data_IF_986007940706
#
_entry.id   IF_986007940706
#
_cell.length_a   1.000
_cell.length_b   1.000
_cell.length_c   1.000
_cell.angle_alpha   90.00
_cell.angle_beta   90.00
_cell.angle_gamma   90.00
#
_symmetry.space_group_name_H-M   'P 1'
#
loop_
_entity.id
_entity.type
_entity.pdbx_description
1 polymer ?
#
# COMPACT_ATOMS: atom_id res chain seq x y z
N UNK A 1 3.68 30.20 -1.48
CA UNK A 1 4.92 28.63 -1.63
C UNK A 1 4.92 27.84 -2.11
N UNK A 2 5.17 27.40 -3.06
CA UNK A 2 5.04 26.37 -4.47
C UNK A 2 5.49 24.61 -3.29
N UNK A 3 4.50 23.53 -3.55
CA UNK A 3 4.94 22.59 -2.90
C UNK A 3 5.98 21.76 -3.78
N UNK A 4 6.71 21.37 -2.58
CA UNK A 4 7.83 20.08 -3.50
C UNK A 4 7.25 18.87 -4.11
N UNK A 5 8.00 18.24 -4.93
CA UNK A 5 7.30 17.32 -5.51
C UNK A 5 8.01 16.08 -4.28
N UNK A 6 7.37 15.21 -3.63
CA UNK A 6 7.50 14.25 -2.65
C UNK A 6 7.34 12.82 -3.27
N UNK A 7 8.73 12.54 -3.74
CA UNK A 7 8.52 10.86 -3.94
C UNK A 7 8.75 10.02 -2.58
N UNK A 8 8.13 9.99 -1.30
CA UNK A 8 8.88 9.56 -0.26
C UNK A 8 7.50 8.03 -0.41
N UNK A 9 8.39 7.01 0.21
CA UNK A 9 7.35 5.46 0.15
C UNK A 9 6.20 5.28 0.75
N UNK A 10 6.06 6.93 2.16
CA UNK A 10 5.23 6.10 3.15
C UNK A 10 5.66 6.76 4.48
N UNK A 11 4.99 7.70 5.26
CA UNK A 11 3.76 8.76 4.35
C UNK A 11 4.30 8.97 3.06
N UNK A 12 3.08 9.35 2.26
CA UNK A 12 3.90 9.99 0.91
C UNK A 12 2.57 10.85 0.92
N UNK A 13 3.05 11.75 -0.67
CA UNK A 13 1.89 12.45 -0.96
C UNK A 13 0.62 12.27 -1.04
N UNK A 14 -0.42 12.95 -0.80
CA UNK A 14 -1.63 13.28 -0.56
C UNK A 14 -2.23 14.28 -1.60
N UNK A 15 -3.37 14.16 -2.16
CA UNK A 15 -3.92 14.76 -3.21
C UNK A 15 -4.08 16.77 -2.49
N UNK A 16 -3.76 17.57 -3.63
CA UNK A 16 -3.50 18.81 -2.96
C UNK A 16 -5.23 19.19 -2.69
N UNK A 17 -5.76 19.07 -3.22
CA UNK A 17 -7.10 19.15 -3.16
C UNK A 17 -7.69 18.60 -1.61
N UNK A 18 -7.61 17.73 -1.46
CA UNK A 18 -7.89 16.60 -0.67
C UNK A 18 -7.34 17.75 0.88
N UNK A 19 -5.94 18.01 0.82
CA UNK A 19 -5.65 18.63 1.75
C UNK A 19 -6.13 20.02 2.40
N UNK A 20 -6.29 21.14 0.71
CA UNK A 20 -6.82 22.42 1.26
C UNK A 20 -8.29 22.22 1.65
N UNK A 21 -9.47 20.86 1.47
CA UNK A 21 -10.37 20.91 1.57
C UNK A 21 -10.61 20.36 3.36
N UNK A 22 -9.83 20.00 3.82
CA UNK A 22 -9.19 19.57 5.17
C UNK A 22 -9.04 20.73 5.88
N UNK A 23 -8.33 21.70 5.35
CA UNK A 23 -7.41 22.91 5.92
C UNK A 23 -8.96 24.02 6.28
N UNK A 24 -9.76 23.85 5.10
CA UNK A 24 -11.14 25.10 5.66
C UNK A 24 -12.15 24.01 6.44
N UNK A 25 -12.25 22.82 6.51
CA UNK A 25 -12.72 21.96 7.56
C UNK A 25 -12.29 22.02 8.67
N UNK A 26 -10.76 22.57 9.18
CA UNK A 26 -9.94 22.74 10.29
C UNK A 26 -10.77 22.88 11.41
N UNK A 27 -11.17 24.08 11.62
CA UNK A 27 -11.89 24.73 12.68
C UNK A 27 -13.31 24.37 12.74
N UNK A 28 -14.19 24.12 11.52
CA UNK A 28 -15.22 23.85 11.27
C UNK A 28 -15.99 22.70 10.36
N UNK A 29 -16.42 21.58 10.87
CA UNK A 29 -16.50 20.36 9.87
C UNK A 29 -18.09 21.00 9.36
N UNK A 30 -18.53 21.40 8.23
CA UNK A 30 -19.77 21.58 7.62
C UNK A 30 -20.78 22.50 8.81
N UNK A 31 -20.45 23.49 9.33
CA UNK A 31 -20.78 23.94 10.12
C UNK A 31 -21.14 23.72 11.56
N UNK A 32 -20.70 22.32 12.27
CA UNK A 32 -20.52 21.99 13.36
C UNK A 32 -20.13 22.77 14.02
N UNK A 33 -19.53 23.79 13.99
CA UNK A 33 -18.55 24.47 14.83
C UNK A 33 -17.57 23.64 15.60
N UNK A 34 -16.88 22.63 15.27
CA UNK A 34 -16.03 21.48 15.44
C UNK A 34 -15.16 21.27 14.78
N UNK A 35 -13.51 20.99 15.28
CA UNK A 35 -12.91 19.97 14.55
C UNK A 35 -13.42 18.76 14.15
N UNK A 36 -13.10 17.41 13.39
CA UNK A 36 -13.30 16.22 12.92
C UNK A 36 -12.08 15.91 14.04
N UNK A 37 -11.33 16.49 14.24
CA UNK A 37 -10.22 16.35 15.52
C UNK A 37 -10.86 15.86 17.06
N UNK A 38 -11.90 16.74 17.26
CA UNK A 38 -12.53 16.78 18.87
C UNK A 38 -14.10 16.14 18.73
N UNK A 39 -14.20 15.65 17.61
CA UNK A 39 -15.61 14.79 17.66
C UNK A 39 -15.13 13.56 18.73
N UNK A 40 -16.63 13.48 19.15
CA UNK A 40 -16.65 11.94 19.53
C UNK A 40 -17.21 10.92 18.25
N UNK A 41 -16.54 10.18 18.37
CA UNK A 41 -16.46 9.48 17.74
C UNK A 41 -17.76 8.50 17.72
N UNK A 42 -18.53 8.83 19.21
CA UNK A 42 -20.01 7.91 19.34
C UNK A 42 -21.09 8.73 18.74
N UNK A 43 -20.79 10.20 18.29
CA UNK A 43 -21.33 11.19 17.64
C UNK A 43 -22.03 11.02 16.20
N UNK A 44 -23.31 11.23 16.53
CA UNK A 44 -23.57 11.35 14.74
C UNK A 44 -22.82 11.78 13.27
N UNK A 45 -22.31 12.74 13.39
CA UNK A 45 -21.45 13.99 12.61
C UNK A 45 -20.31 12.20 12.63
N UNK A 46 -19.47 11.78 13.45
CA UNK A 46 -18.55 11.23 13.23
C UNK A 46 -19.27 9.41 12.77
N UNK A 47 -20.47 9.47 12.99
CA UNK A 47 -21.20 7.98 12.07
C UNK A 47 -21.40 8.16 10.68
N UNK A 48 -21.71 9.52 10.41
CA UNK A 48 -21.80 9.45 9.09
C UNK A 48 -20.46 9.91 8.39
N UNK A 49 -19.52 10.05 8.99
CA UNK A 49 -18.05 10.48 8.49
C UNK A 49 -17.79 8.86 7.65
N UNK A 50 -17.39 8.10 9.04
CA UNK A 50 -17.41 6.93 8.70
C UNK A 50 -17.83 5.29 7.56
N UNK A 51 -19.48 5.83 8.28
CA UNK A 51 -20.28 5.02 7.07
C UNK A 51 -19.70 5.66 5.67
N UNK A 52 -19.94 7.16 5.22
CA UNK A 52 -19.68 7.46 4.16
C UNK A 52 -18.61 7.43 3.42
N UNK A 53 -17.65 7.18 4.43
CA UNK A 53 -16.17 6.11 3.66
C UNK A 53 -16.15 5.40 3.45
N UNK A 54 -16.66 4.66 4.02
CA UNK A 54 -17.15 2.92 4.25
C UNK A 54 -17.94 2.51 2.82
N UNK A 55 -18.91 3.47 2.59
CA UNK A 55 -19.82 3.20 1.12
C UNK A 55 -19.30 3.79 0.02
N UNK A 56 -18.12 5.00 -0.33
CA UNK A 56 -17.62 5.14 -1.30
C UNK A 56 -16.86 4.31 -1.28
N UNK A 57 -16.11 3.86 -0.69
CA UNK A 57 -14.47 2.57 -0.51
C UNK A 57 -15.46 1.23 -1.34
N UNK A 58 -16.61 0.70 -0.96
CA UNK A 58 -17.28 0.04 -1.39
C UNK A 58 -17.61 0.25 -3.18
N UNK A 59 -18.57 1.03 -3.62
CA UNK A 59 -18.40 1.79 -4.59
C UNK A 59 -17.34 2.14 -5.74
N UNK A 60 -16.24 2.20 -5.21
CA UNK A 60 -15.01 2.36 -5.89
C UNK A 60 -14.20 0.97 -6.12
N UNK A 61 -14.69 -0.46 -5.08
CA UNK A 61 -13.89 -1.01 -5.45
C UNK A 61 -15.21 -2.31 -5.59
N UNK A 62 -16.07 -2.41 -5.84
CA UNK A 62 -17.18 -3.22 -6.23
C UNK A 62 -17.31 -4.02 -4.94
N UNK A 63 -16.97 -3.46 -3.87
CA UNK A 63 -17.05 -4.51 -2.61
C UNK A 63 -17.88 -5.64 -2.64
N UNK A 64 -18.16 -6.95 -2.91
CA UNK A 64 -19.36 -7.99 -2.62
C UNK A 64 -19.75 -7.51 -1.20
N UNK A 65 -21.49 -7.86 -1.01
CA UNK A 65 -21.58 -7.81 0.41
C UNK A 65 -21.86 -8.65 1.53
N UNK A 66 -21.02 -9.51 0.89
CA UNK A 66 -20.40 -10.62 2.19
C UNK A 66 -18.85 -10.32 2.24
N UNK A 67 -18.36 -8.74 2.66
CA UNK A 67 -17.28 -8.71 2.80
C UNK A 67 -17.32 -7.30 3.83
N UNK A 68 -16.54 -7.75 5.11
CA UNK A 68 -16.88 -6.51 6.03
C UNK A 68 -15.55 -5.33 5.28
N UNK A 69 -15.15 -4.24 5.95
CA UNK A 69 -14.68 -3.48 5.61
C UNK A 69 -14.59 -2.93 6.72
N UNK A 70 -13.13 -3.23 7.37
CA UNK A 70 -12.66 -2.33 8.88
C UNK A 70 -11.55 -1.51 8.88
N UNK A 71 -12.09 -0.44 9.64
CA UNK A 71 -11.07 0.67 10.37
C UNK A 71 -9.98 0.44 11.35
N UNK A 72 -8.72 -0.11 10.80
CA UNK A 72 -8.06 -0.84 12.16
C UNK A 72 -7.01 0.36 12.33
N UNK A 73 -6.04 0.28 13.69
CA UNK A 73 -5.05 0.96 14.14
C UNK A 73 -3.80 -0.02 13.83
N UNK A 74 -2.53 0.37 14.47
CA UNK A 74 -1.06 -0.34 14.25
C UNK A 74 -0.45 -0.41 12.88
N UNK A 75 -0.99 0.15 11.91
CA UNK A 75 -0.52 -0.26 10.77
C UNK A 75 -0.33 -1.53 9.99
N UNK A 76 0.44 -1.81 9.28
CA UNK A 76 -0.18 -2.90 8.85
C UNK A 76 0.90 -4.38 9.12
N UNK A 77 1.90 -3.77 10.12
CA UNK A 77 2.55 -4.47 11.55
C UNK A 77 1.56 -5.42 12.04
N UNK A 78 0.52 -4.77 12.59
CA UNK A 78 0.11 -5.20 13.47
C UNK A 78 -1.26 -6.62 12.75
N UNK A 79 -0.90 -6.27 10.95
CA UNK A 79 -2.17 -6.98 10.55
C UNK A 79 -0.91 -8.60 10.08
N UNK A 80 0.38 -8.44 10.26
CA UNK A 80 1.14 -9.46 10.06
C UNK A 80 0.82 -10.55 11.67
N UNK A 81 0.62 -10.06 12.80
CA UNK A 81 0.29 -10.58 13.68
C UNK A 81 -1.28 -11.22 13.75
N UNK A 82 -2.27 -9.73 13.51
CA UNK A 82 -3.66 -10.56 13.44
C UNK A 82 -4.42 -11.33 11.91
N UNK A 83 -3.61 -11.23 11.00
CA UNK A 83 -3.60 -12.38 10.35
C UNK A 83 -3.30 -14.20 10.70
N UNK A 84 -2.31 -14.18 11.00
CA UNK A 84 -2.50 -15.63 11.73
C UNK A 84 -3.08 -15.93 12.89
N UNK A 85 -3.26 -15.48 13.73
CA UNK A 85 -4.19 -15.00 14.88
C UNK A 85 -5.99 -15.43 14.49
N UNK A 86 -5.90 -14.72 13.60
CA UNK A 86 -7.85 -14.50 13.26
C UNK A 86 -7.95 -16.60 12.25
N UNK A 87 -7.04 -16.56 11.11
CA UNK A 87 -7.06 -17.36 10.27
C UNK A 87 -6.65 -18.64 10.54
N UNK A 88 -5.20 -18.99 11.30
CA UNK A 88 -4.13 -20.22 11.18
C UNK A 88 -5.11 -21.18 12.61
N UNK A 89 -6.03 -22.08 11.78
CA UNK A 89 -6.92 -22.87 12.59
C UNK A 89 -6.12 -24.33 12.37
N UNK A 90 -5.53 -24.46 11.86
CA UNK A 90 -4.95 -25.52 11.55
C UNK A 90 -3.28 -25.71 12.22
N UNK A 91 -2.93 -24.16 12.22
CA UNK A 91 -1.72 -23.88 12.40
C UNK A 91 -0.43 -24.22 11.34
N UNK A 92 -1.30 -24.00 9.88
CA UNK A 92 -0.80 -23.78 8.62
C UNK A 92 -0.96 -22.93 7.86
N UNK A 93 -0.14 -22.05 7.32
CA UNK A 93 0.24 -21.45 6.74
C UNK A 93 0.85 -21.10 5.46
N UNK A 94 0.62 -20.89 4.14
CA UNK A 94 1.60 -20.56 3.08
C UNK A 94 1.96 -19.07 2.80
N UNK A 95 3.09 -18.94 2.78
CA UNK A 95 4.00 -17.72 2.26
C UNK A 95 4.91 -17.52 1.30
N UNK A 96 4.00 -16.58 0.07
CA UNK A 96 5.04 -15.92 -0.90
C UNK A 96 6.34 -15.06 -0.83
N UNK A 97 7.23 -15.33 -0.43
CA UNK A 97 8.42 -14.29 0.09
C UNK A 97 9.19 -13.18 -1.20
N UNK A 98 8.00 -12.23 -1.17
CA UNK A 98 8.77 -11.49 -2.71
C UNK A 98 9.00 -9.78 -2.67
N UNK A 99 9.53 -9.46 -0.97
CA UNK A 99 9.86 -8.87 -0.32
C UNK A 99 10.51 -9.02 1.48
N UNK A 100 10.95 -7.86 1.74
CA UNK A 100 11.16 -7.55 3.19
C UNK A 100 9.56 -7.89 4.10
N UNK A 101 8.94 -7.35 3.15
CA UNK A 101 7.18 -6.59 3.90
C UNK A 101 6.82 -8.66 4.61
N UNK A 102 6.78 -9.24 3.19
CA UNK A 102 6.05 -10.55 2.94
C UNK A 102 7.19 -11.30 4.03
N UNK A 103 8.73 -11.37 4.17
CA UNK A 103 9.16 -12.19 4.83
C UNK A 103 9.48 -11.40 6.54
N UNK A 104 8.73 -10.63 7.24
CA UNK A 104 8.31 -10.13 8.30
C UNK A 104 6.75 -10.66 8.72
N UNK A 105 6.19 -10.50 7.77
CA UNK A 105 4.87 -11.21 7.86
C UNK A 105 4.75 -12.91 8.12
N UNK A 106 5.58 -13.64 7.51
CA UNK A 106 5.73 -15.09 7.08
C UNK A 106 6.46 -14.85 9.18
N UNK A 107 7.64 -14.21 9.32
CA UNK A 107 8.40 -14.34 10.74
C UNK A 107 7.53 -14.58 11.46
N UNK A 108 6.64 -13.34 11.38
CA UNK A 108 5.39 -12.87 12.29
C UNK A 108 4.61 -14.36 12.96
N UNK A 109 3.98 -14.82 11.50
CA UNK A 109 3.29 -16.32 11.38
C UNK A 109 4.16 -17.38 12.35
N UNK A 110 4.97 -17.63 12.29
CA UNK A 110 6.17 -18.50 12.83
C UNK A 110 5.61 -18.55 14.00
N UNK A 111 5.04 -17.42 15.11
CA UNK A 111 4.93 -17.63 16.28
C UNK A 111 3.26 -18.07 16.69
N UNK A 112 2.86 -18.66 15.67
CA UNK A 112 1.33 -18.97 15.88
C UNK A 112 1.33 -20.15 15.09
N UNK A 113 1.72 -20.70 14.21
CA UNK A 113 2.18 -21.77 13.59
C UNK A 113 3.02 -21.95 12.74
N UNK A 114 3.08 -23.30 11.95
CA UNK A 114 3.96 -24.02 10.45
C UNK A 114 3.21 -22.73 9.73
N UNK A 115 4.58 -21.56 8.84
CA UNK A 115 4.26 -21.09 8.31
C UNK A 115 5.56 -21.94 6.85
N UNK A 116 5.34 -21.66 5.69
CA UNK A 116 6.02 -21.84 4.77
C UNK A 116 5.98 -21.41 3.89
N UNK A 117 7.03 -21.17 3.83
CA UNK A 117 7.70 -20.45 2.17
C UNK A 117 7.30 -21.32 1.00
N UNK A 118 6.52 -20.90 0.42
CA UNK A 118 6.32 -21.87 -0.58
C UNK A 118 6.59 -21.25 -1.98
N UNK A 119 7.13 -19.91 -1.89
CA UNK A 119 7.79 -19.33 -2.82
C UNK A 119 8.85 -18.64 -2.60
N UNK A 120 10.20 -17.84 -3.23
CA UNK A 120 10.74 -16.85 -2.71
C UNK A 120 11.78 -16.22 -3.89
N UNK A 121 11.62 -15.00 -3.98
CA UNK A 121 12.79 -14.32 -5.25
C UNK A 121 13.79 -13.94 -4.26
N UNK A 122 14.33 -14.16 -2.90
CA UNK A 122 15.33 -13.61 -2.37
C UNK A 122 16.58 -14.04 -3.10
N UNK A 123 16.78 -15.07 -3.41
CA UNK A 123 17.96 -15.51 -3.91
C UNK A 123 18.08 -14.01 -5.41
N UNK A 124 17.61 -13.38 -5.83
CA UNK A 124 17.85 -12.08 -6.59
C UNK A 124 17.48 -11.37 -5.98
N UNK A 125 17.55 -10.86 -4.89
CA UNK A 125 17.54 -9.67 -3.98
C UNK A 125 16.08 -9.00 -4.12
N UNK A 126 14.80 -9.85 -4.68
CA UNK A 126 13.82 -9.82 -4.94
C UNK A 126 13.23 -8.90 -5.50
N UNK A 127 13.93 -8.81 -6.93
CA UNK A 127 14.07 -7.73 -8.49
C UNK A 127 12.88 -8.65 -9.37
N UNK A 128 12.42 -9.62 -9.13
CA UNK A 128 11.49 -10.61 -10.04
C UNK A 128 9.85 -10.90 -9.13
N UNK A 129 8.96 -11.09 -9.66
CA UNK A 129 8.67 -12.26 -8.81
C UNK A 129 8.19 -13.71 -9.25
N UNK A 130 8.40 -14.83 -8.52
CA UNK A 130 8.22 -15.95 -9.06
C UNK A 130 7.18 -16.19 -9.65
N UNK A 131 7.75 -17.91 -10.25
CA UNK A 131 6.59 -18.23 -10.86
C UNK A 131 4.99 -18.84 -9.90
N UNK A 132 3.70 -18.83 -9.78
CA UNK A 132 2.98 -18.98 -8.78
C UNK A 132 2.06 -19.58 -9.48
N UNK A 133 2.74 -20.91 -10.63
CA UNK A 133 1.25 -20.95 -11.31
C UNK A 133 1.03 -22.39 -10.61
N UNK A 134 1.78 -22.69 -10.28
CA UNK A 134 2.20 -24.24 -9.27
C UNK A 134 3.07 -24.26 -8.17
N UNK A 135 2.08 -24.01 -7.30
CA UNK A 135 2.47 -24.24 -6.04
C UNK A 135 3.06 -24.64 -5.11
N UNK A 136 3.63 -25.29 -4.10
CA UNK A 136 3.20 -26.66 -3.19
C UNK A 136 2.71 -26.24 -2.00
N UNK A 137 1.34 -25.79 -2.14
CA UNK A 137 0.63 -25.52 -0.86
C UNK A 137 0.41 -26.83 -0.28
N UNK A 138 0.16 -27.04 0.84
CA UNK A 138 0.13 -28.04 1.90
C UNK A 138 -1.50 -28.33 1.91
N UNK A 139 -2.23 -28.92 1.92
CA UNK A 139 -3.49 -29.26 1.84
C UNK A 139 -4.45 -28.89 3.08
N UNK A 140 -3.73 -29.25 4.15
CA UNK A 140 -4.20 -28.36 5.59
C UNK A 140 -3.78 -26.77 5.32
N UNK A 141 -2.93 -25.83 4.78
CA UNK A 141 -2.91 -24.61 4.72
C UNK A 141 -4.12 -23.87 5.25
N UNK A 142 -4.16 -22.90 6.05
CA UNK A 142 -5.07 -22.12 6.34
C UNK A 142 -5.02 -21.13 5.20
N UNK A 143 -4.38 -20.74 4.60
CA UNK A 143 -4.22 -19.22 3.61
C UNK A 143 -2.87 -19.24 3.33
N UNK A 144 -3.19 -18.95 1.91
CA UNK A 144 -1.82 -18.31 1.31
C UNK A 144 -1.53 -16.65 1.19
N UNK A 145 -0.84 -16.28 1.55
CA UNK A 145 -0.26 -15.20 2.02
C UNK A 145 0.62 -14.09 0.99
N UNK A 146 0.53 -13.48 0.23
CA UNK A 146 1.30 -12.30 -1.09
C UNK A 146 1.32 -11.08 -0.20
N UNK A 147 2.39 -10.01 -0.17
CA UNK A 147 2.96 -8.69 -0.79
C UNK A 147 2.59 -8.07 -1.59
N UNK A 148 1.52 -7.94 -2.51
CA UNK A 148 1.39 -7.57 -3.46
C UNK A 148 1.82 -6.75 -4.61
N UNK A 149 2.64 -5.56 -3.57
CA UNK A 149 3.20 -4.39 -4.29
C UNK A 149 4.60 -4.32 -3.10
N UNK A 150 5.85 -4.56 -3.51
CA UNK A 150 6.86 -4.50 -2.88
C UNK A 150 7.29 -3.24 -2.99
N UNK A 151 7.30 -2.62 -2.14
CA UNK A 151 7.47 -0.92 -1.70
C UNK A 151 9.08 -0.87 -1.62
N UNK A 152 9.68 -1.64 -0.80
CA UNK A 152 11.36 -1.69 -1.19
C UNK A 152 11.63 -2.40 -2.69
N UNK A 153 11.47 -3.21 -3.42
CA UNK A 153 12.44 -3.49 -4.33
C UNK A 153 11.69 -3.41 -5.87
N UNK A 154 10.22 -2.86 -5.93
CA UNK A 154 9.90 -2.36 -7.06
C UNK A 154 8.67 -3.39 -8.18
N UNK A 155 8.57 -4.23 -7.19
CA UNK A 155 7.85 -5.48 -7.97
C UNK A 155 6.81 -6.18 -7.51
N UNK A 156 5.59 -5.99 -8.27
CA UNK A 156 4.32 -5.86 -8.23
C UNK A 156 3.95 -7.45 -8.94
N UNK A 157 2.50 -7.90 -8.22
CA UNK A 157 2.14 -9.09 -8.35
C UNK A 157 0.71 -9.05 -9.89
N UNK A 158 1.22 -9.06 -10.95
CA UNK A 158 0.18 -8.21 -11.96
C UNK A 158 -0.84 -10.06 -12.20
N UNK A 159 -0.65 -11.03 -11.87
CA UNK A 159 -1.34 -11.86 -11.99
C UNK A 159 -1.07 -12.57 -10.41
N UNK A 160 -2.44 -12.72 -9.83
CA UNK A 160 -2.23 -14.01 -8.85
C UNK A 160 -1.69 -15.03 -8.79
N UNK A 161 -1.35 -15.46 -7.66
CA UNK A 161 -0.89 -16.26 -7.52
C UNK A 161 -2.04 -17.93 -7.65
N UNK A 162 -1.50 -18.92 -8.35
CA UNK A 162 -2.62 -20.10 -8.03
C UNK A 162 -2.41 -20.79 -6.72
N UNK A 163 -3.57 -20.66 -5.71
CA UNK A 163 -3.70 -20.74 -4.47
C UNK A 163 -4.43 -22.26 -4.37
N UNK A 164 -4.76 -23.03 -5.30
CA UNK A 164 -5.32 -24.52 -5.56
C UNK A 164 -6.35 -24.38 -4.28
N UNK A 165 -7.37 -23.58 -4.72
CA UNK A 165 -8.68 -23.30 -3.75
C UNK A 165 -8.39 -22.80 -2.27
N UNK A 166 -7.37 -22.73 -1.92
CA UNK A 166 -7.10 -21.61 -0.35
C UNK A 166 -7.09 -20.50 -0.46
N UNK A 167 -7.89 -19.61 0.81
CA UNK A 167 -7.80 -18.35 0.74
C UNK A 167 -7.30 -17.42 0.79
N UNK A 168 -6.42 -16.59 -0.34
CA UNK A 168 -5.86 -15.67 -0.20
C UNK A 168 -5.81 -14.32 0.40
N UNK A 169 -4.98 -13.91 1.14
CA UNK A 169 -4.75 -13.06 2.11
C UNK A 169 -3.38 -11.95 1.56
N UNK A 170 -3.80 -11.14 1.08
CA UNK A 170 -2.87 -9.64 0.44
C UNK A 170 -2.58 -8.57 1.52
N UNK A 171 -1.23 -8.16 1.08
CA UNK A 171 -0.84 -7.13 1.88
C UNK A 171 -0.63 -6.02 0.96
N UNK A 172 -1.72 -5.35 0.37
CA UNK A 172 -2.23 -4.02 -0.84
C UNK A 172 -1.38 -2.79 -0.75
N UNK A 173 -1.12 -2.58 0.79
CA UNK A 173 -0.48 -1.10 1.75
C UNK A 173 -0.14 0.05 0.09
N UNK A 174 0.68 -0.44 -0.74
CA UNK A 174 1.70 0.28 -1.97
C UNK A 174 1.32 0.35 -3.19
N UNK A 175 -0.38 -0.55 -2.97
CA UNK A 175 -1.08 -0.58 -4.81
C UNK A 175 -2.37 -0.07 -4.74
N UNK A 176 -2.99 -0.03 -2.96
CA UNK A 176 -4.57 0.10 -2.60
C UNK A 176 -5.33 1.32 -3.45
N UNK A 177 -5.94 1.23 -3.97
CA UNK A 177 -6.81 1.63 -5.34
C UNK A 177 -6.01 2.34 -6.09
N UNK A 178 -4.89 1.51 -6.50
CA UNK A 178 -4.45 1.93 -7.90
C UNK A 178 -4.50 1.81 -8.97
N UNK A 179 -5.42 0.76 -9.13
CA UNK A 179 -6.16 0.36 -10.39
C UNK A 179 -7.23 -0.54 -9.63
N UNK A 180 -8.13 -1.07 -10.60
CA UNK A 180 -9.28 -2.05 -10.71
C UNK A 180 -8.80 -3.26 -10.14
N UNK A 181 -9.76 -4.23 -9.40
CA UNK A 181 -9.24 -5.01 -8.59
C UNK A 181 -10.77 -6.17 -8.77
N UNK A 182 -10.81 -7.45 -8.55
CA UNK A 182 -11.74 -8.50 -8.21
C UNK A 182 -11.78 -8.50 -6.95
N UNK A 183 -12.10 -7.68 -5.73
CA UNK A 183 -11.93 -8.28 -4.34
C UNK A 183 -12.41 -9.72 -4.13
N UNK A 184 -13.61 -10.63 -5.34
CA UNK A 184 -13.90 -11.67 -4.89
C UNK A 184 -12.77 -12.77 -4.92
N UNK A 185 -11.73 -12.18 -5.37
CA UNK A 185 -10.44 -13.37 -5.41
C UNK A 185 -9.49 -13.24 -4.27
N UNK A 186 -9.98 -12.27 -3.38
CA UNK A 186 -9.31 -12.31 -2.18
C UNK A 186 -10.74 -12.92 -1.11
N UNK A 187 -9.27 -12.96 0.05
CA UNK A 187 -10.33 -13.73 1.61
C UNK A 187 -9.94 -12.57 2.32
N UNK A 188 -8.76 -12.22 1.95
CA UNK A 188 -8.70 -10.42 2.98
C UNK A 188 -7.80 -10.22 2.26
N UNK A 189 -7.86 -8.87 2.24
CA UNK A 189 -7.24 -7.39 1.36
C UNK A 189 -6.71 -6.49 2.67
N UNK A 190 -5.92 -6.16 2.93
CA UNK A 190 -6.00 -5.33 3.79
C UNK A 190 -4.54 -4.35 3.30
N UNK A 191 -4.33 -3.37 4.17
CA UNK A 191 -3.31 -2.37 4.00
C UNK A 191 -3.11 -0.75 4.67
N UNK A 192 -1.72 -0.49 4.75
CA UNK A 192 -1.68 0.51 5.98
C UNK A 192 -1.96 2.09 4.72
N UNK A 193 -2.90 2.80 5.05
CA UNK A 193 -3.34 4.13 4.01
C UNK A 193 -2.32 4.92 4.01
N UNK A 194 -1.27 5.14 4.86
CA UNK A 194 0.12 6.22 4.41
C UNK A 194 0.75 6.14 3.27
N UNK A 195 0.81 5.07 2.54
CA UNK A 195 1.04 5.45 1.21
C UNK A 195 0.39 5.49 0.01
N UNK A 196 -0.93 5.20 -0.06
CA UNK A 196 -1.50 5.85 -1.36
C UNK A 196 -2.91 6.35 -1.43
N UNK A 197 -3.61 6.29 -0.14
CA UNK A 197 -5.01 6.50 0.34
C UNK A 197 -5.40 7.29 1.92
N UNK A 198 -3.88 8.00 2.07
CA UNK A 198 -4.23 8.83 3.18
C UNK A 198 -3.45 8.86 4.20
N UNK A 199 -3.46 9.26 5.44
CA UNK A 199 -1.96 9.62 6.58
C UNK A 199 -1.75 8.49 7.17
N UNK A 200 -0.81 8.59 8.23
CA UNK A 200 -0.75 7.11 8.77
C UNK A 200 -1.05 7.19 9.94
N UNK A 201 -1.41 6.00 10.63
CA UNK A 201 -2.64 5.62 11.60
C UNK A 201 -3.85 4.57 11.16
N UNK A 202 -3.57 4.69 10.39
CA UNK A 202 -4.97 4.17 9.67
C UNK A 202 -4.94 2.70 8.88
N UNK A 203 -5.28 1.43 9.28
CA UNK A 203 -5.53 0.11 8.22
C UNK A 203 -6.32 -0.16 8.07
N UNK A 204 -6.52 -0.18 6.67
CA UNK A 204 -8.36 -0.81 5.87
C UNK A 204 -8.39 -2.32 5.73
N UNK A 205 -8.99 -3.24 6.20
CA UNK A 205 -8.64 -4.66 6.10
C UNK A 205 -10.00 -4.89 5.19
N UNK A 206 -10.45 -5.20 4.26
CA UNK A 206 -11.40 -5.82 3.82
C UNK A 206 -11.48 -7.71 3.44
N UNK A 207 -12.30 -8.32 4.56
CA UNK A 207 -12.06 -9.41 4.97
C UNK A 207 -13.71 -10.16 4.81
N UNK A 208 -13.46 -11.36 4.23
CA UNK A 208 -14.51 -12.47 3.42
C UNK A 208 -15.47 -12.54 4.83
N UNK A 209 -16.83 -12.92 5.04
CA UNK A 209 -17.34 -12.98 6.40
C UNK A 209 -17.20 -13.81 7.19
N UNK A 210 -17.35 -14.79 5.62
CA UNK A 210 -17.15 -16.27 6.91
C UNK A 210 -16.08 -16.88 7.45
N UNK A 211 -14.79 -15.54 7.14
CA UNK A 211 -13.60 -15.44 8.06
C UNK A 211 -13.38 -14.65 9.78
N UNK A 212 -14.55 -14.10 10.03
CA UNK A 212 -14.87 -13.01 10.78
C UNK A 212 -15.41 -13.65 11.65
N UNK A 213 -14.64 -14.79 12.66
CA UNK A 213 -15.02 -15.49 13.69
C UNK A 213 -14.87 -15.48 15.05
N UNK A 214 -15.73 -16.56 16.18
CA UNK A 214 -14.85 -16.27 17.61
C UNK A 214 -13.76 -17.49 17.92
N UNK A 215 -13.84 -18.18 16.71
CA UNK A 215 -12.80 -19.31 16.80
C UNK A 215 -11.38 -18.94 16.17
N UNK A 216 -10.55 -18.28 17.36
CA UNK A 216 -9.41 -17.87 16.96
C UNK A 216 -8.32 -18.74 17.63
N UNK A 217 -6.87 -18.56 17.50
CA UNK A 217 -5.66 -18.69 17.65
C UNK A 217 -5.96 -18.44 19.84
N UNK A 218 -6.16 -18.90 20.44
CA UNK A 218 -5.97 -19.03 21.67
C UNK A 218 -5.20 -17.79 22.25
N UNK A 219 -5.56 -16.88 23.18
CA UNK A 219 -4.50 -15.79 23.52
C UNK A 219 -4.82 -15.05 22.58
N UNK A 220 -5.50 -14.58 21.66
CA UNK A 220 -4.81 -13.23 20.21
C UNK A 220 -6.27 -12.02 20.96
N UNK A 221 -5.07 -11.09 21.30
CA UNK A 221 -5.86 -9.88 22.49
C UNK A 221 -7.29 -9.63 21.56
N UNK A 222 -8.35 -8.93 22.49
CA UNK A 222 -9.47 -8.22 22.02
C UNK A 222 -9.47 -7.58 21.19
N UNK A 223 -8.20 -6.33 20.94
CA UNK A 223 -8.40 -5.75 19.25
C UNK A 223 -7.48 -5.88 18.55
N UNK A 224 -7.48 -7.42 18.50
CA UNK A 224 -6.69 -8.15 17.76
C UNK A 224 -7.76 -8.94 16.50
N UNK A 225 -9.27 -9.28 17.41
CA UNK A 225 -10.05 -9.87 17.03
C UNK A 225 -11.03 -9.28 16.16
N UNK A 226 -10.90 -9.40 14.94
CA UNK A 226 -11.38 -8.78 13.95
C UNK A 226 -13.06 -9.00 13.91
N UNK A 227 -13.55 -10.02 14.52
CA UNK A 227 -14.98 -10.04 15.11
C UNK A 227 -15.42 -9.03 15.90
N UNK A 228 -14.28 -8.44 17.15
CA UNK A 228 -14.66 -7.58 18.12
C UNK A 228 -14.59 -5.99 17.62
N UNK A 229 -13.79 -6.01 15.81
CA UNK A 229 -13.54 -4.96 15.15
C UNK A 229 -15.49 -4.88 14.42
N UNK A 230 -15.53 -6.05 13.46
CA UNK A 230 -16.93 -5.86 12.76
C UNK A 230 -18.06 -6.01 13.44
N UNK A 231 -18.08 -6.74 14.69
CA UNK A 231 -19.88 -6.25 15.81
C UNK A 231 -19.87 -4.81 15.78
N UNK A 232 -18.28 -4.41 16.08
CA UNK A 232 -18.68 -2.76 16.38
C UNK A 232 -18.00 -1.35 15.35
N UNK A 233 -18.24 -2.17 14.27
CA UNK A 233 -18.47 -1.06 13.13
C UNK A 233 -17.19 -0.36 13.12
N UNK A 234 -16.39 -1.05 13.89
CA UNK A 234 -14.64 -0.44 14.06
C UNK A 234 -14.39 0.48 15.24
N UNK A 235 -15.29 0.99 15.90
CA UNK A 235 -15.78 1.46 16.90
C UNK A 235 -15.41 1.32 18.40
N UNK A 236 -14.94 -0.24 18.20
CA UNK A 236 -15.12 -1.08 19.52
C UNK A 236 -14.15 0.15 20.44
N UNK A 237 -12.94 0.61 20.45
CA UNK A 237 -12.47 1.75 20.85
C UNK A 237 -12.61 2.86 20.12
N UNK A 238 -11.94 3.95 20.68
CA UNK A 238 -11.77 5.39 19.44
C UNK A 238 -10.72 4.96 18.35
N UNK A 239 -11.21 5.25 17.75
CA UNK A 239 -10.65 5.17 16.21
C UNK A 239 -9.35 6.39 16.09
N UNK A 240 -8.74 6.35 15.04
CA UNK A 240 -7.83 7.19 14.47
C UNK A 240 -9.01 8.18 13.09
N UNK A 241 -9.59 9.01 14.05
CA UNK A 241 -11.14 9.54 13.47
C UNK A 241 -10.67 10.56 12.40
N UNK A 242 -9.34 11.64 12.18
CA UNK A 242 -9.39 12.23 11.71
C UNK A 242 -8.66 11.69 10.49
N UNK A 243 -8.06 10.62 10.70
CA UNK A 243 -7.28 9.44 9.55
C UNK A 243 -8.42 9.25 8.47
N UNK A 244 -9.50 8.93 9.59
CA UNK A 244 -10.57 8.28 9.07
C UNK A 244 -11.03 9.18 7.75
N UNK A 245 -11.67 10.10 8.21
CA UNK A 245 -12.52 10.78 7.44
C UNK A 245 -11.14 12.06 6.35
N UNK A 246 -10.02 11.65 6.35
CA UNK A 246 -8.44 12.05 5.32
C UNK A 246 -8.98 11.26 4.00
N UNK A 247 -9.16 9.73 4.69
CA UNK A 247 -9.75 8.76 3.47
C UNK A 247 -10.71 8.69 2.85
N UNK A 248 -11.55 9.43 3.43
CA UNK A 248 -13.05 9.65 2.95
C UNK A 248 -12.95 11.06 2.33
N UNK A 249 -12.25 11.68 2.31
CA UNK A 249 -11.82 12.83 1.48
C UNK A 249 -10.94 12.12 -0.19
N UNK A 250 -10.06 11.31 0.57
CA UNK A 250 -9.44 10.55 -0.96
C UNK A 250 -10.06 9.84 -1.60
N UNK A 251 -10.96 9.06 -1.12
CA UNK A 251 -12.32 8.48 -1.98
C UNK A 251 -12.40 9.26 -2.65
N UNK A 252 -13.76 9.85 -2.23
CA UNK A 252 -14.42 10.95 -2.88
C UNK A 252 -13.48 11.58 -3.92
N UNK A 253 -12.39 12.06 -3.69
CA UNK A 253 -11.04 12.75 -4.91
C UNK A 253 -10.86 11.30 -5.72
N UNK A 254 -10.90 10.17 -5.51
CA UNK A 254 -10.94 9.37 -6.47
C UNK A 254 -12.16 9.18 -7.54
N UNK A 255 -13.11 9.17 -7.00
CA UNK A 255 -14.61 9.18 -7.99
C UNK A 255 -14.32 10.51 -8.58
N UNK A 256 -14.10 11.23 -8.27
CA UNK A 256 -14.09 12.55 -9.31
C UNK A 256 -13.42 12.81 -9.94
N UNK A 257 -12.52 11.68 -9.77
CA UNK A 257 -11.37 11.70 -10.88
C UNK A 257 -11.90 10.57 -11.71
N UNK A 258 -12.70 10.15 -11.83
CA UNK A 258 -13.29 9.22 -12.50
C UNK A 258 -13.08 7.50 -12.50
N UNK A 259 -12.66 7.44 -10.98
CA UNK A 259 -12.35 6.33 -10.50
C UNK A 259 -11.32 5.41 -10.99
N UNK A 260 -11.47 3.99 -10.42
CA UNK A 260 -10.33 3.63 -10.57
C UNK A 260 -9.38 2.97 -12.64
N UNK A 261 -10.26 2.77 -13.45
CA UNK A 261 -9.81 2.48 -14.45
C UNK A 261 -9.00 4.35 -15.03
N UNK A 262 -9.71 5.07 -14.68
CA UNK A 262 -8.48 6.69 -15.10
C UNK A 262 -7.44 6.52 -14.01
N UNK A 263 -7.76 6.01 -13.41
CA UNK A 263 -6.25 6.23 -11.85
C UNK A 263 -5.28 5.52 -12.41
N UNK A 264 -5.63 3.97 -13.01
CA UNK A 264 -4.97 3.01 -13.60
C UNK A 264 -4.09 3.71 -14.85
N UNK A 265 -4.85 4.10 -16.16
CA UNK A 265 -4.21 4.74 -17.02
C UNK A 265 -3.18 6.20 -16.37
N UNK A 266 -3.46 6.72 -15.76
CA UNK A 266 -2.61 7.58 -14.86
C UNK A 266 -1.56 7.11 -14.64
N UNK A 267 -1.45 5.88 -13.51
CA UNK A 267 -0.54 5.96 -12.95
C UNK A 267 0.71 4.90 -13.72
N UNK A 268 -0.08 4.27 -15.03
CA UNK A 268 0.56 3.59 -16.00
C UNK A 268 1.43 4.82 -17.20
N UNK A 269 0.72 5.95 -17.39
CA UNK A 269 1.57 6.99 -18.00
C UNK A 269 2.67 7.49 -17.34
N UNK A 270 2.70 7.64 -15.81
CA UNK A 270 3.58 8.06 -15.52
C UNK A 270 4.88 7.14 -14.95
N UNK A 271 4.15 5.88 -14.50
CA UNK A 271 5.46 4.89 -14.70
C UNK A 271 5.82 4.41 -15.84
N UNK A 272 5.67 4.59 -17.21
CA UNK A 272 6.28 4.38 -18.68
C UNK A 272 7.24 5.78 -18.67
N UNK A 273 6.74 6.99 -18.26
CA UNK A 273 7.62 7.90 -18.42
C UNK A 273 8.68 8.16 -17.97
N UNK A 274 9.16 7.22 -16.82
CA UNK A 274 9.94 7.05 -15.91
C UNK A 274 10.78 5.81 -16.79
N UNK A 275 10.11 4.73 -16.62
CA UNK A 275 10.80 3.51 -17.25
C UNK A 275 11.36 3.39 -18.78
N UNK A 276 10.46 4.29 -19.18
CA UNK A 276 11.44 4.60 -20.51
C UNK A 276 12.38 5.16 -20.82
N UNK A 277 12.89 6.14 -19.83
CA UNK A 277 13.89 6.95 -19.48
C UNK A 277 15.42 5.77 -18.92
N UNK A 278 14.66 5.03 -18.08
CA UNK A 278 15.75 4.50 -17.15
C UNK A 278 16.11 3.41 -18.56
N UNK A 279 15.51 2.45 -19.00
CA UNK A 279 15.40 1.74 -20.33
C UNK A 279 16.74 2.22 -20.85
N UNK A 280 16.30 3.25 -21.37
CA UNK A 280 17.39 3.72 -22.34
C UNK A 280 18.98 4.38 -22.09
N UNK A 281 18.64 5.27 -20.38
CA UNK A 281 19.86 6.09 -19.85
C UNK A 281 20.99 4.76 -19.73
N UNK A 282 22.22 5.50 -20.01
CA UNK A 282 23.37 4.72 -19.54
C UNK A 282 24.02 4.70 -17.92
N UNK A 283 23.34 5.75 -17.65
CA UNK A 283 23.88 6.40 -16.07
C UNK A 283 22.90 5.69 -14.98
N UNK A 284 21.39 5.47 -15.50
CA UNK A 284 20.66 4.70 -14.28
C UNK A 284 19.97 4.33 -15.03
N UNK A 285 19.35 2.85 -13.70
CA UNK A 285 19.40 1.49 -14.18
C UNK A 285 18.36 1.35 -13.09
N UNK A 286 17.16 0.68 -13.61
CA UNK A 286 16.14 0.47 -12.86
C UNK A 286 16.42 -1.27 -12.50
N UNK A 287 15.87 -1.69 -11.60
CA UNK A 287 16.33 -2.91 -10.82
C UNK A 287 15.53 -4.04 -10.79
N UNK A 288 14.82 -3.49 -11.55
CA UNK A 288 13.05 -4.52 -11.63
C UNK A 288 13.09 -5.47 -12.80
N UNK A 289 13.05 -6.74 -13.21
CA UNK A 289 12.47 -7.20 -14.35
C UNK A 289 11.52 -6.89 -14.77
N UNK A 290 11.28 -6.20 -15.94
CA UNK A 290 10.57 -5.71 -16.60
C UNK A 290 8.78 -6.00 -16.76
N UNK A 291 8.71 -7.33 -16.75
CA UNK A 291 7.06 -7.83 -16.27
C UNK A 291 6.76 -7.34 -15.49
N UNK A 292 8.00 -7.45 -14.22
CA UNK A 292 7.04 -7.67 -12.58
C UNK A 292 7.47 -6.23 -12.30
N UNK A 293 7.39 -5.21 -13.20
CA UNK A 293 7.74 -3.87 -12.69
C UNK A 293 6.63 -2.94 -11.72
N UNK A 294 6.64 -2.37 -10.61
CA UNK A 294 5.36 -2.05 -10.40
C UNK A 294 5.12 -0.50 -10.95
N UNK A 295 3.92 -0.06 -10.68
CA UNK A 295 3.40 1.30 -11.37
C UNK A 295 3.83 2.59 -9.73
N UNK A 296 3.95 2.10 -8.87
CA UNK A 296 3.92 2.64 -7.44
C UNK A 296 5.34 2.91 -7.19
N UNK A 297 6.42 2.31 -6.98
CA UNK A 297 7.29 2.35 -6.36
C UNK A 297 8.42 2.16 -8.04
N UNK A 298 9.51 2.75 -8.08
CA UNK A 298 10.19 2.94 -8.97
C UNK A 298 11.95 2.88 -8.40
N UNK A 299 12.48 2.11 -7.91
CA UNK A 299 13.52 1.99 -7.48
C UNK A 299 14.50 2.00 -8.76
N UNK A 300 15.38 2.33 -8.44
CA UNK A 300 16.75 2.70 -9.90
C UNK A 300 18.22 2.57 -8.65
N UNK A 301 19.53 2.51 -9.60
CA UNK A 301 20.58 2.78 -9.16
C UNK A 301 21.78 3.83 -10.31
N UNK A 302 22.85 4.59 -10.01
CA UNK A 302 23.89 4.40 -10.57
C UNK A 302 25.27 3.47 -10.32
N UNK A 303 24.78 3.01 -9.14
CA UNK A 303 26.24 1.80 -8.80
C UNK A 303 27.46 2.84 -8.35
N UNK A 304 27.40 3.81 -8.19
CA UNK A 304 28.54 4.63 -7.49
C UNK A 304 27.71 5.59 -6.08
N UNK A 305 28.16 5.13 -5.65
CA UNK A 305 27.62 5.98 -3.85
C UNK A 305 27.95 7.26 -3.78
N UNK A 306 28.99 7.78 -4.23
CA UNK A 306 28.98 9.26 -3.96
C UNK A 306 28.33 9.84 -5.11
N UNK A 307 27.96 9.78 -6.41
CA UNK A 307 27.14 10.29 -7.47
C UNK A 307 25.17 10.05 -7.26
N UNK A 308 25.32 8.66 -6.79
CA UNK A 308 24.06 8.67 -6.15
C UNK A 308 23.88 9.58 -4.59
N UNK A 309 24.63 10.01 -4.13
CA UNK A 309 24.33 10.85 -2.74
C UNK A 309 24.45 12.12 -3.51
N UNK A 310 25.42 12.48 -4.08
CA UNK A 310 25.13 13.57 -5.02
C UNK A 310 23.49 13.84 -5.99
N UNK A 311 23.46 13.29 -6.37
CA UNK A 311 22.00 13.01 -7.17
C UNK A 311 21.13 13.22 -6.56
N UNK A 312 21.01 12.60 -5.44
CA UNK A 312 19.83 13.02 -4.13
C UNK A 312 20.07 14.55 -3.45
N UNK A 313 20.96 14.75 -3.30
CA UNK A 313 21.31 16.38 -3.02
C UNK A 313 20.78 17.40 -3.75
N UNK A 314 21.35 17.16 -4.95
CA UNK A 314 20.50 18.10 -6.59
C UNK A 314 19.48 18.28 -6.14
N UNK A 315 18.88 16.60 -6.35
CA UNK A 315 17.00 16.50 -6.69
C UNK A 315 16.45 17.28 -5.60
N UNK A 316 16.87 17.74 -3.96
CA UNK A 316 15.86 17.82 -3.01
C UNK A 316 16.27 19.61 -3.57
N UNK A 317 17.40 19.97 -3.30
CA UNK A 317 17.53 21.57 -3.94
C UNK A 317 16.70 22.21 -5.00
N UNK A 318 16.47 21.00 -6.12
CA UNK A 318 15.26 21.51 -7.39
C UNK A 318 13.95 21.03 -6.73
N UNK A 319 13.51 20.77 -5.72
CA UNK A 319 12.47 20.31 -4.76
C UNK A 319 11.43 18.58 -5.12
N UNK A 320 13.10 17.93 -5.60
CA UNK A 320 12.44 16.83 -5.64
C UNK A 320 12.96 15.45 -4.71
N UNK A 321 11.95 15.61 -4.03
CA UNK A 321 12.48 15.19 -2.27
C UNK A 321 12.27 13.49 -2.08
N UNK A 322 12.90 13.02 -1.22
CA UNK A 322 12.97 11.65 -0.33
C UNK A 322 12.81 10.96 -1.64
N UNK A 323 13.75 11.19 -2.41
CA UNK A 323 14.24 9.93 -3.51
C UNK A 323 15.51 8.94 -3.21
N UNK A 324 16.27 9.14 -1.82
CA UNK A 324 17.21 7.97 -1.31
C UNK A 324 16.00 6.82 -1.32
N UNK A 325 16.77 5.69 -1.67
CA UNK A 325 16.44 4.89 -1.29
C UNK A 325 16.41 3.75 -0.43
N UNK A 326 15.61 2.68 0.03
CA UNK A 326 15.70 2.09 1.23
C UNK A 326 17.13 1.35 2.20
N UNK A 327 17.16 1.62 3.13
CA UNK A 327 18.49 1.45 3.52
C UNK A 327 19.31 -0.06 3.17
N UNK A 328 18.41 -1.02 2.90
CA UNK A 328 18.25 -2.13 3.17
C UNK A 328 19.33 -2.60 1.30
N UNK A 329 18.63 -1.77 0.58
CA UNK A 329 19.44 -1.82 -0.77
C UNK A 329 20.01 -0.63 -1.54
N UNK A 330 19.92 0.55 -0.95
CA UNK A 330 20.52 1.41 -1.44
C UNK A 330 20.00 1.81 -2.46
N UNK A 331 21.01 3.16 -3.69
CA UNK A 331 20.14 3.62 -4.49
C UNK A 331 19.28 4.46 -4.03
N UNK A 332 18.36 4.54 -5.58
CA UNK A 332 17.38 5.97 -5.22
C UNK A 332 16.15 4.70 -5.59
N UNK A 333 14.51 5.78 -5.30
CA UNK A 333 13.30 5.09 -5.30
C UNK A 333 12.55 6.40 -5.84
N UNK A 334 11.99 6.11 -6.52
CA UNK A 334 10.22 7.19 -6.94
C UNK A 334 9.50 6.75 -6.74
N UNK A 335 9.03 6.62 -4.97
CA UNK A 335 7.42 6.50 -5.03
C UNK A 335 6.24 7.91 -5.65
N UNK A 336 5.38 6.86 -6.80
CA UNK A 336 4.89 8.09 -7.84
C UNK A 336 3.01 7.48 -7.56
N UNK A 337 2.96 7.34 -6.39
CA UNK A 337 1.45 6.97 -6.17
C UNK A 337 0.11 7.44 -6.82
N UNK A 338 -0.88 7.25 -6.64
CA UNK A 338 -1.63 8.44 -7.30
C UNK A 338 -2.08 10.05 -7.30
N UNK A 339 -1.53 10.20 -6.03
CA UNK A 339 -1.37 11.29 -6.19
C UNK A 339 -0.59 12.57 -6.51
N UNK A 340 0.72 11.63 -7.25
CA UNK A 340 2.12 12.01 -7.76
C UNK A 340 1.52 12.96 -8.66
N UNK A 341 1.70 14.18 -8.96
CA UNK A 341 0.95 14.57 -10.59
C UNK A 341 2.40 14.54 -11.53
N UNK A 342 1.82 14.32 -12.61
CA UNK A 342 2.43 13.53 -14.03
C UNK A 342 3.76 14.57 -14.20
N UNK A 343 3.35 15.86 -14.06
CA UNK A 343 4.64 16.74 -14.09
C UNK A 343 5.73 16.70 -12.78
N UNK A 344 5.02 16.02 -11.77
CA UNK A 344 5.98 15.72 -10.73
C UNK A 344 7.21 14.92 -11.59
N UNK A 345 6.61 13.88 -12.41
CA UNK A 345 7.54 12.52 -13.04
C UNK A 345 7.90 13.24 -14.19
N UNK A 346 7.60 14.13 -14.88
CA UNK A 346 8.32 14.90 -15.56
C UNK A 346 9.29 15.94 -15.45
N UNK A 347 9.25 16.29 -14.31
CA UNK A 347 10.31 17.37 -13.72
C UNK A 347 11.23 15.97 -13.22
N UNK A 348 11.39 14.79 -12.56
CA UNK A 348 12.55 14.17 -11.98
C UNK A 348 12.97 13.86 -13.69
N UNK A 349 12.21 13.18 -14.64
CA UNK A 349 13.13 12.88 -15.74
C UNK A 349 13.81 13.77 -16.23
N UNK A 350 13.11 14.61 -16.48
CA UNK A 350 14.25 16.15 -17.10
C UNK A 350 15.36 16.66 -16.67
N UNK A 351 15.45 16.36 -14.56
CA UNK A 351 16.71 16.36 -13.75
C UNK A 351 17.43 15.36 -13.79
N UNK A 352 16.76 13.96 -13.91
CA UNK A 352 17.58 12.91 -14.54
C UNK A 352 18.50 12.75 -15.81
N UNK A 353 18.09 13.42 -16.85
CA UNK A 353 19.00 13.55 -18.42
C UNK A 353 19.98 14.90 -17.83
N UNK A 354 19.26 15.95 -17.31
CA UNK A 354 20.53 16.83 -17.70
C UNK A 354 21.86 16.69 -16.07
N UNK A 355 21.12 15.71 -15.18
CA UNK A 355 22.55 14.98 -14.39
C UNK A 355 23.21 13.92 -15.03
N UNK A 356 22.51 13.20 -15.90
CA UNK A 356 23.66 12.25 -16.90
C UNK A 356 24.27 13.31 -17.85
N UNK A 357 23.67 14.09 -18.39
CA UNK A 357 24.93 14.65 -19.41
C UNK A 357 25.56 15.67 -18.40
N UNK A 358 25.92 15.85 -17.25
CA UNK A 358 26.95 16.29 -16.49
C UNK A 358 27.82 15.27 -16.00
N UNK A 359 26.98 14.22 -15.81
CA UNK A 359 28.17 12.84 -15.45
C UNK A 359 27.80 11.79 -16.19
N UNK A 360 28.75 11.60 -17.60
CA UNK A 360 28.31 10.74 -18.27
C UNK A 360 29.12 9.57 -17.61
N UNK A 361 28.27 8.16 -18.07
CA UNK A 361 28.78 7.26 -17.58
C UNK A 361 29.91 7.06 -18.57
N UNK A 362 30.88 6.42 -17.99
CA UNK A 362 32.37 5.94 -18.48
C UNK A 362 32.30 4.41 -19.87
#
# INVERSE_FOLDING_TARGET
>A
MDRVYNFSAGPAVLPEEVLREAADEMLNYKGSGMSVMEMSHRGKIFDGIIKEAEADLREILNIPDNYKVLFLQGGAWTQFAAVPMNLMRNHVAAYVITGQWAKKAYQEARKYGDAIAVASSEDKTYSYIPDCSDLDIPEEADYVYICENNTIYGTKFHELPNTKGHDLVADVSSCFLSEPVDVSKYAVMYGGVQKNIGPAGVVIAIIREDLIRDDVVPGTPTMLKWKTQADNDSLFNTPPAYGIYICGKVFKWIKKMGGLEVMKERNEKKAKLLYDYLDQSKLFKGTVRKEDRSLMNVPFIIGDKELEALFVKEAEAEGLVSLKGHRSVGGMRASIYNAMPYEGVEKLVAFMKDFEAKHPAE
#
